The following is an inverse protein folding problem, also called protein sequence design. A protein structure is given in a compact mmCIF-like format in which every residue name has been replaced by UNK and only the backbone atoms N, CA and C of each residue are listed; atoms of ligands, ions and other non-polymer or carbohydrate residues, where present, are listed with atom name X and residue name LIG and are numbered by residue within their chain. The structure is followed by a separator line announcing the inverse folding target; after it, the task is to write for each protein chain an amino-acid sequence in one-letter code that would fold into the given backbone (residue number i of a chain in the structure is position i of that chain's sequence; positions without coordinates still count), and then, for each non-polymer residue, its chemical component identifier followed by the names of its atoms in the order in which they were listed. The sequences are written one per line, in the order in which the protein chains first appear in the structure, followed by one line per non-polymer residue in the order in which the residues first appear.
data_IF_835839804550
#
_entry.id   IF_835839804550
#
_cell.length_a   1.000
_cell.length_b   1.000
_cell.length_c   1.000
_cell.angle_alpha   90.00
_cell.angle_beta   90.00
_cell.angle_gamma   90.00
#
_symmetry.space_group_name_H-M   'P 1'
#
loop_
_entity.id
_entity.type
_entity.pdbx_description
1 polymer ?
#
# COMPACT_ATOMS: atom_id res chain seq x y z
N UNK A 1 7.22 70.60 12.52
CA UNK A 1 7.96 69.08 12.73
C UNK A 1 7.81 67.45 11.87
N UNK A 2 8.55 67.36 11.32
CA UNK A 2 8.53 65.81 10.39
C UNK A 2 9.07 65.18 11.31
N UNK A 3 8.68 63.56 11.57
CA UNK A 3 9.24 62.57 11.90
C UNK A 3 9.63 61.30 10.90
N UNK A 4 10.69 61.07 10.84
CA UNK A 4 11.08 59.88 10.01
C UNK A 4 10.99 58.78 9.69
N UNK A 5 10.31 58.41 8.14
CA UNK A 5 9.73 56.75 8.25
C UNK A 5 10.94 56.10 8.79
N UNK A 6 11.18 55.26 9.58
CA UNK A 6 12.87 54.22 9.76
C UNK A 6 11.86 52.98 8.92
N UNK A 7 12.42 52.64 7.60
CA UNK A 7 12.41 51.32 6.61
C UNK A 7 13.34 50.43 7.44
N UNK A 8 12.32 49.26 8.06
CA UNK A 8 13.17 48.32 8.66
C UNK A 8 13.03 46.59 7.34
N UNK A 9 14.38 47.12 7.20
CA UNK A 9 14.86 46.06 6.24
C UNK A 9 14.36 44.31 6.66
N UNK A 10 13.64 43.99 5.21
CA UNK A 10 13.41 42.43 5.37
C UNK A 10 14.93 41.82 5.28
N UNK A 11 14.72 40.53 5.80
CA UNK A 11 16.09 39.42 5.99
C UNK A 11 15.62 38.68 4.39
N UNK A 12 16.90 38.95 3.44
CA UNK A 12 16.91 37.76 3.02
C UNK A 12 17.58 36.36 3.04
N UNK A 13 16.64 35.54 3.04
CA UNK A 13 16.78 34.32 3.07
C UNK A 13 17.12 33.59 1.63
N UNK A 14 18.56 33.17 2.27
CA UNK A 14 19.45 32.54 1.14
C UNK A 14 18.89 31.35 1.27
N UNK A 15 18.17 31.01 0.01
CA UNK A 15 18.09 29.41 -0.25
C UNK A 15 19.59 28.41 -0.70
N UNK A 16 20.13 28.26 0.51
CA UNK A 16 20.89 26.86 0.36
C UNK A 16 20.29 26.02 -0.32
N UNK A 17 20.76 25.59 -1.85
CA UNK A 17 20.54 24.88 -2.83
C UNK A 17 22.04 23.99 -2.52
N UNK A 18 21.27 22.71 -1.79
CA UNK A 18 21.81 21.39 -1.68
C UNK A 18 21.75 20.80 -2.90
N UNK A 19 22.96 20.72 -3.55
CA UNK A 19 23.63 19.99 -5.13
C UNK A 19 23.84 18.46 -4.13
N UNK A 20 23.03 17.33 -4.12
CA UNK A 20 23.53 16.05 -4.27
C UNK A 20 23.46 15.74 -5.41
N UNK A 21 25.12 15.66 -5.89
CA UNK A 21 25.81 14.89 -6.76
C UNK A 21 25.45 13.47 -6.42
N UNK A 22 24.56 12.68 -7.69
CA UNK A 22 24.77 11.23 -7.52
C UNK A 22 25.41 11.16 -8.31
N UNK A 23 26.66 10.09 -8.07
CA UNK A 23 27.72 9.15 -8.78
C UNK A 23 27.09 8.16 -9.17
N UNK A 24 26.72 8.33 -10.67
CA UNK A 24 26.78 7.14 -11.78
C UNK A 24 27.53 5.92 -11.27
N UNK A 25 27.15 4.96 -11.55
CA UNK A 25 27.98 3.81 -10.82
C UNK A 25 27.56 2.67 -12.37
N UNK A 26 27.99 2.93 -13.62
CA UNK A 26 27.81 2.01 -14.35
C UNK A 26 28.06 0.43 -13.95
N UNK A 27 27.09 -0.29 -13.89
CA UNK A 27 27.68 -1.76 -13.82
C UNK A 27 26.49 -2.05 -14.83
N UNK A 28 27.39 -2.94 -15.91
CA UNK A 28 26.76 -3.76 -17.24
C UNK A 28 26.77 -4.95 -16.19
N UNK A 29 25.57 -4.98 -16.36
CA UNK A 29 25.06 -7.11 -16.31
C UNK A 29 24.13 -7.28 -17.35
N UNK A 30 25.66 -8.24 -17.70
CA UNK A 30 24.69 -9.04 -18.82
C UNK A 30 23.52 -9.92 -18.15
N UNK A 31 22.68 -10.22 -19.01
CA UNK A 31 21.42 -11.12 -19.05
C UNK A 31 21.97 -12.85 -19.44
N UNK A 32 21.86 -13.57 -18.83
CA UNK A 32 21.71 -14.97 -19.15
C UNK A 32 20.47 -15.14 -20.02
N UNK A 33 20.62 -15.44 -21.63
CA UNK A 33 19.42 -15.86 -22.01
C UNK A 33 19.40 -17.15 -22.19
N UNK A 34 18.67 -17.64 -21.56
CA UNK A 34 17.83 -18.83 -21.36
C UNK A 34 17.69 -19.69 -22.83
N UNK A 35 17.96 -20.79 -23.39
CA UNK A 35 17.89 -21.69 -24.15
C UNK A 35 16.44 -22.30 -24.21
N UNK A 36 15.65 -21.69 -25.16
CA UNK A 36 14.29 -22.30 -25.77
C UNK A 36 14.52 -24.35 -25.55
N UNK A 37 13.99 -24.89 -24.78
CA UNK A 37 13.58 -26.60 -25.50
C UNK A 37 12.95 -26.73 -26.73
N UNK A 38 13.45 -26.98 -27.74
CA UNK A 38 12.91 -27.65 -28.83
C UNK A 38 12.07 -29.29 -28.84
N UNK A 39 11.31 -29.41 -28.73
CA UNK A 39 10.13 -30.66 -28.83
C UNK A 39 11.30 -31.57 -29.65
N UNK A 40 11.92 -32.82 -30.01
CA UNK A 40 12.12 -33.37 -30.30
C UNK A 40 11.13 -34.76 -30.30
N UNK A 41 10.31 -35.54 -31.26
CA UNK A 41 9.05 -36.50 -31.16
C UNK A 41 10.12 -37.57 -31.23
N UNK A 42 9.41 -38.68 -30.50
CA UNK A 42 9.88 -40.27 -30.43
C UNK A 42 9.81 -41.02 -31.71
N UNK A 43 10.44 -41.04 -32.16
CA UNK A 43 10.63 -42.29 -33.04
C UNK A 43 10.64 -43.68 -32.14
N UNK A 44 9.70 -44.44 -32.68
CA UNK A 44 9.08 -46.35 -32.25
C UNK A 44 10.42 -47.33 -32.47
N UNK A 45 10.38 -47.82 -31.77
CA UNK A 45 11.22 -49.01 -31.72
C UNK A 45 10.68 -50.16 -30.65
N UNK A 46 10.18 -51.34 -31.35
CA UNK A 46 9.83 -52.18 -30.37
C UNK A 46 11.01 -53.15 -29.47
N UNK A 47 10.17 -53.97 -28.76
CA UNK A 47 10.43 -55.39 -28.21
C UNK A 47 11.33 -55.36 -26.87
N UNK A 48 10.29 -56.23 -25.97
CA UNK A 48 11.35 -57.51 -25.08
C UNK A 48 10.61 -57.00 -23.39
N UNK A 49 9.92 -57.69 -23.39
CA UNK A 49 9.16 -58.62 -21.95
C UNK A 49 10.49 -58.87 -21.10
N UNK A 50 10.89 -57.93 -19.83
CA UNK A 50 11.28 -58.76 -18.42
C UNK A 50 10.02 -58.12 -17.40
N UNK A 51 9.90 -58.68 -16.45
CA UNK A 51 8.48 -58.74 -15.38
C UNK A 51 9.85 -58.99 -14.11
N UNK A 52 9.91 -57.11 -13.70
CA UNK A 52 10.51 -57.27 -12.01
C UNK A 52 8.95 -56.42 -11.47
N UNK A 53 8.86 -56.96 -10.32
CA UNK A 53 7.94 -56.37 -9.23
C UNK A 53 8.89 -55.24 -8.66
N UNK A 54 8.17 -53.97 -8.88
CA UNK A 54 8.39 -52.95 -8.12
C UNK A 54 7.09 -52.36 -7.80
N UNK A 55 7.23 -52.00 -6.71
CA UNK A 55 5.84 -51.50 -5.51
C UNK A 55 6.17 -49.95 -6.18
N UNK A 56 5.15 -49.85 -6.64
CA UNK A 56 5.33 -48.20 -6.83
C UNK A 56 4.26 -47.59 -5.72
N UNK A 57 5.36 -46.90 -5.25
CA UNK A 57 5.14 -46.02 -3.98
C UNK A 57 3.12 -45.75 -4.17
N UNK A 58 2.24 -45.77 -3.73
CA UNK A 58 0.80 -45.16 -3.76
C UNK A 58 1.11 -44.08 -3.52
N UNK A 59 0.67 -43.16 -4.31
CA UNK A 59 0.41 -41.70 -4.09
C UNK A 59 -0.68 -41.91 -3.62
N UNK A 60 -0.77 -41.30 -2.27
CA UNK A 60 -1.75 -40.85 -1.09
C UNK A 60 -2.69 -39.54 -2.22
N UNK A 61 -3.77 -39.88 -2.52
CA UNK A 61 -4.37 -39.21 -3.20
C UNK A 61 -4.88 -37.63 -1.45
N UNK A 62 -3.71 -36.92 -1.68
CA UNK A 62 -4.29 -35.74 -0.63
C UNK A 62 -5.79 -35.61 -0.57
N UNK A 63 -6.20 -35.55 0.37
CA UNK A 63 -7.98 -35.10 0.46
C UNK A 63 -8.06 -33.84 -0.31
N UNK A 64 -9.21 -34.16 -1.06
CA UNK A 64 -9.55 -32.62 -2.08
C UNK A 64 -9.16 -31.53 -0.96
N UNK A 65 -8.83 -30.65 -1.35
CA UNK A 65 -9.00 -29.36 -0.83
C UNK A 65 -10.60 -28.85 -0.23
N UNK A 66 -10.76 -28.90 1.38
CA UNK A 66 -11.75 -28.81 1.75
C UNK A 66 -12.05 -27.04 1.21
N UNK A 67 -12.80 -26.72 0.30
CA UNK A 67 -13.31 -25.62 -0.15
C UNK A 67 -14.48 -25.16 1.28
N UNK A 68 -14.65 -24.34 1.55
CA UNK A 68 -15.44 -23.91 2.55
C UNK A 68 -17.16 -23.90 2.27
N UNK A 69 -18.19 -25.11 2.70
CA UNK A 69 -19.17 -25.07 1.96
C UNK A 69 -20.43 -23.88 2.23
N UNK A 70 -21.37 -23.82 1.52
CA UNK A 70 -21.92 -22.90 1.12
C UNK A 70 -22.70 -22.97 3.21
N UNK A 71 -23.33 -24.03 3.06
CA UNK A 71 -23.95 -24.74 4.50
C UNK A 71 -23.65 -24.54 5.75
N UNK A 72 -21.52 -24.46 5.67
CA UNK A 72 -21.29 -23.83 6.61
C UNK A 72 -21.83 -22.74 7.80
N UNK A 73 -22.08 -23.49 9.06
CA UNK A 73 -22.33 -22.04 10.21
C UNK A 73 -21.76 -21.18 10.10
N UNK A 74 -20.11 -21.34 10.36
CA UNK A 74 -19.11 -20.78 10.48
C UNK A 74 -18.84 -20.03 9.31
N UNK A 75 -18.87 -20.10 8.27
CA UNK A 75 -18.33 -19.44 7.35
C UNK A 75 -19.78 -18.15 6.90
N UNK A 76 -20.99 -18.71 7.21
CA UNK A 76 -22.12 -18.09 7.00
C UNK A 76 -22.24 -16.49 7.94
N UNK A 77 -21.43 -17.24 9.24
CA UNK A 77 -21.38 -15.61 10.47
C UNK A 77 -19.94 -15.35 9.60
N UNK A 78 -19.15 -15.68 9.49
CA UNK A 78 -17.71 -15.22 8.24
C UNK A 78 -18.37 -14.48 7.77
N UNK A 79 -19.35 -14.33 6.36
CA UNK A 79 -19.46 -13.18 5.41
C UNK A 79 -20.41 -12.27 5.97
N UNK A 80 -21.40 -12.91 6.77
CA UNK A 80 -21.92 -11.41 7.74
C UNK A 80 -20.81 -10.81 8.48
N UNK A 81 -19.80 -10.63 9.29
CA UNK A 81 -18.93 -10.08 9.62
C UNK A 81 -18.37 -9.37 8.22
N UNK A 82 -17.94 -10.13 7.46
CA UNK A 82 -17.00 -9.48 6.29
C UNK A 82 -17.98 -8.29 5.82
N UNK A 83 -19.28 -8.27 5.52
CA UNK A 83 -19.64 -7.68 5.13
C UNK A 83 -19.82 -6.35 5.98
N UNK A 84 -20.53 -6.55 7.38
CA UNK A 84 -19.83 -5.52 8.39
C UNK A 84 -18.82 -4.56 8.39
N UNK A 85 -17.71 -5.45 7.96
CA UNK A 85 -16.45 -4.65 7.90
C UNK A 85 -15.98 -3.91 6.59
N UNK A 86 -16.81 -4.26 5.73
CA UNK A 86 -16.74 -4.04 4.54
C UNK A 86 -17.96 -2.66 4.43
N UNK A 87 -18.75 -2.77 5.00
CA UNK A 87 -19.44 -1.25 4.68
C UNK A 87 -19.13 -0.35 5.91
N UNK A 88 -18.56 -0.64 7.13
CA UNK A 88 -17.63 0.73 7.48
C UNK A 88 -16.30 0.95 6.86
N UNK A 89 -15.53 0.23 5.98
CA UNK A 89 -14.34 0.99 5.45
C UNK A 89 -14.60 1.19 3.99
N UNK A 90 -15.52 0.54 2.78
CA UNK A 90 -15.77 1.26 1.97
C UNK A 90 -16.13 2.89 1.70
N UNK A 91 -16.73 3.10 2.14
CA UNK A 91 -16.74 4.79 2.59
C UNK A 91 -15.64 5.73 2.53
N UNK A 92 -14.86 4.92 3.69
CA UNK A 92 -13.27 5.80 4.02
C UNK A 92 -12.33 5.64 2.98
N UNK A 93 -12.42 4.35 2.03
CA UNK A 93 -11.72 3.93 0.98
C UNK A 93 -11.80 4.45 -0.16
N UNK A 94 -13.23 4.68 -0.76
CA UNK A 94 -13.64 5.92 -1.94
C UNK A 94 -13.42 6.92 -1.53
N UNK A 95 -13.91 7.59 -0.32
CA UNK A 95 -13.30 9.26 -0.17
C UNK A 95 -11.95 9.29 -0.65
N UNK A 96 -10.94 8.63 0.10
CA UNK A 96 -9.47 8.40 -0.07
C UNK A 96 -9.13 8.33 -1.59
N UNK A 97 -9.24 7.35 -2.11
CA UNK A 97 -8.95 6.85 -3.80
C UNK A 97 -9.83 8.23 -4.33
N UNK A 98 -10.89 8.42 -4.15
CA UNK A 98 -11.06 10.17 -5.02
C UNK A 98 -10.04 11.29 -4.19
N UNK A 99 -9.99 11.50 -3.39
CA UNK A 99 -8.87 12.41 -3.09
C UNK A 99 -7.36 12.36 -3.79
N UNK A 100 -6.98 10.91 -3.95
CA UNK A 100 -5.75 10.81 -4.44
C UNK A 100 -5.84 10.41 -6.09
N UNK A 101 -6.96 10.13 -6.77
CA UNK A 101 -7.05 9.02 -8.26
C UNK A 101 -7.93 10.34 -9.04
N UNK A 102 -8.67 10.83 -8.17
CA UNK A 102 -9.60 12.01 -9.55
C UNK A 102 -9.09 12.98 -9.69
N UNK A 103 -9.33 13.97 -10.32
CA UNK A 103 -8.81 15.42 -10.57
C UNK A 103 -8.94 16.32 -9.50
N UNK A 104 -9.35 15.74 -8.47
CA UNK A 104 -10.26 16.75 -7.48
C UNK A 104 -9.20 17.92 -7.09
N UNK A 105 -7.90 17.43 -6.86
CA UNK A 105 -6.88 18.06 -6.00
C UNK A 105 -5.42 17.06 -7.10
N UNK A 106 -4.87 18.45 -7.21
CA UNK A 106 -3.56 19.11 -7.85
C UNK A 106 -2.25 18.07 -7.21
N UNK A 107 -0.77 17.81 -7.49
CA UNK A 107 -0.11 17.22 -7.01
C UNK A 107 0.43 19.09 -6.03
N UNK A 108 1.09 18.61 -4.65
CA UNK A 108 1.13 19.52 -3.66
C UNK A 108 -0.44 20.61 -2.98
N UNK A 109 -1.26 20.16 -3.71
CA UNK A 109 -2.52 21.22 -3.05
C UNK A 109 -2.59 20.32 -1.95
N UNK A 110 -3.68 21.08 -0.91
CA UNK A 110 -3.80 20.83 0.43
C UNK A 110 -5.19 20.62 -0.10
N UNK A 111 -5.59 19.78 1.15
CA UNK A 111 -7.05 19.17 1.29
C UNK A 111 -8.15 20.39 1.53
N UNK A 112 -9.18 20.14 1.26
CA UNK A 112 -10.52 21.00 1.69
C UNK A 112 -10.60 20.76 3.30
N UNK A 113 -11.26 22.04 4.16
CA UNK A 113 -11.06 21.73 5.46
C UNK A 113 -12.02 20.59 5.97
N UNK A 114 -13.06 20.18 4.90
CA UNK A 114 -13.60 18.54 5.28
C UNK A 114 -13.45 17.97 4.70
N UNK A 115 -13.05 17.90 3.78
CA UNK A 115 -11.39 16.47 3.55
C UNK A 115 -10.54 15.94 4.40
N UNK A 116 -10.28 17.17 4.93
CA UNK A 116 -8.68 17.05 5.74
C UNK A 116 -9.37 16.55 7.31
N UNK A 117 -10.67 17.03 7.64
CA UNK A 117 -11.59 16.42 8.87
C UNK A 117 -11.23 15.34 8.73
N UNK A 118 -12.02 14.91 7.64
CA UNK A 118 -12.89 13.41 7.67
C UNK A 118 -11.00 12.33 7.40
N UNK A 119 -10.40 12.55 6.61
CA UNK A 119 -9.08 11.95 6.45
C UNK A 119 -8.29 11.81 8.23
N UNK A 120 -8.49 13.04 8.98
CA UNK A 120 -7.92 13.49 10.15
C UNK A 120 -8.67 12.18 10.83
N UNK A 121 -9.78 12.00 11.23
CA UNK A 121 -10.80 11.71 12.01
C UNK A 121 -10.41 9.99 11.74
N UNK A 122 -10.92 9.46 10.50
CA UNK A 122 -10.73 8.36 9.97
C UNK A 122 -9.94 7.80 9.87
N UNK A 123 -8.66 8.21 9.60
CA UNK A 123 -7.17 7.45 8.91
C UNK A 123 -6.28 7.78 9.71
N UNK A 124 -5.72 9.61 9.85
CA UNK A 124 -4.55 9.40 10.26
C UNK A 124 -4.82 9.12 12.16
N UNK A 125 -6.03 9.19 12.65
CA UNK A 125 -6.08 8.38 14.16
C UNK A 125 -5.86 7.44 14.49
N UNK A 126 -6.13 6.87 13.59
CA UNK A 126 -5.70 4.88 13.76
C UNK A 126 -4.18 4.38 13.11
N UNK A 127 -3.73 5.35 12.51
CA UNK A 127 -2.02 5.62 11.89
C UNK A 127 -1.50 4.64 13.52
N UNK A 128 -0.76 3.91 13.07
CA UNK A 128 0.30 3.08 14.50
C UNK A 128 1.42 3.86 14.83
N UNK A 129 1.52 5.48 14.36
CA UNK A 129 2.66 6.05 14.12
C UNK A 129 1.87 7.91 14.33
N UNK A 130 0.22 7.68 15.11
CA UNK A 130 0.08 9.16 14.33
C UNK A 130 0.97 10.73 14.69
N UNK A 131 1.43 10.04 16.21
CA UNK A 131 2.14 11.17 17.27
C UNK A 131 3.19 11.44 16.68
N UNK A 132 4.14 10.65 16.05
CA UNK A 132 5.57 11.16 15.04
C UNK A 132 4.78 11.43 13.86
N UNK A 133 3.79 11.00 13.42
CA UNK A 133 3.64 12.05 11.80
C UNK A 133 2.71 13.44 12.09
N UNK A 134 2.42 13.61 13.23
CA UNK A 134 1.88 14.82 13.72
C UNK A 134 2.96 15.88 14.05
N UNK A 135 3.35 15.34 15.41
CA UNK A 135 4.82 15.86 15.62
C UNK A 135 4.38 16.98 16.41
N UNK A 136 5.34 17.98 16.21
CA UNK A 136 4.71 19.68 16.82
C UNK A 136 3.49 19.97 16.77
N UNK A 137 2.32 19.69 15.20
CA UNK A 137 1.17 20.08 15.47
C UNK A 137 1.12 20.00 14.23
N UNK A 138 -0.28 19.73 13.62
CA UNK A 138 -0.99 19.70 12.25
C UNK A 138 -1.00 20.95 11.70
N UNK A 139 -0.84 21.80 10.58
CA UNK A 139 -0.97 22.76 9.99
C UNK A 139 -1.93 22.27 8.81
N UNK A 140 -1.82 21.39 7.96
CA UNK A 140 -2.98 20.40 7.03
C UNK A 140 -2.40 19.45 6.33
N UNK A 141 -3.26 18.76 5.62
CA UNK A 141 -3.11 17.40 4.45
C UNK A 141 -3.30 18.28 3.34
N UNK A 142 -2.03 17.51 2.76
CA UNK A 142 -1.75 17.53 1.26
C UNK A 142 -1.71 16.71 0.46
N UNK A 143 -2.12 16.33 -0.73
CA UNK A 143 -1.77 15.65 -1.68
C UNK A 143 -0.78 15.76 -2.51
N UNK A 144 0.12 14.87 -2.46
CA UNK A 144 1.38 14.84 -3.51
C UNK A 144 1.81 13.34 -4.09
N UNK A 145 2.86 13.52 -4.99
CA UNK A 145 3.62 12.23 -5.52
C UNK A 145 4.56 12.28 -4.69
N UNK A 146 4.96 11.22 -4.12
CA UNK A 146 5.59 10.11 -3.51
C UNK A 146 7.04 10.29 -3.70
N UNK A 147 8.30 11.08 -2.77
CA UNK A 147 9.42 11.25 -3.63
C UNK A 147 10.04 10.09 -3.88
N UNK A 148 9.91 9.49 -3.63
CA UNK A 148 10.94 7.91 -3.98
C UNK A 148 9.89 7.29 -5.21
N UNK A 149 9.03 7.09 -4.85
CA UNK A 149 7.92 6.50 -6.10
C UNK A 149 6.96 7.65 -6.72
N UNK A 150 7.81 8.44 -7.81
CA UNK A 150 7.60 9.14 -8.63
C UNK A 150 5.66 9.44 -9.41
N UNK A 151 5.15 8.30 -9.74
CA UNK A 151 3.80 7.20 -10.15
C UNK A 151 3.13 6.84 -9.27
N UNK A 152 3.69 7.06 -7.93
CA UNK A 152 2.29 7.43 -6.72
C UNK A 152 1.93 8.04 -6.26
N UNK A 153 0.71 8.50 -5.62
CA UNK A 153 0.12 10.09 -5.27
C UNK A 153 -0.02 9.61 -3.53
N UNK A 154 -0.05 10.20 -2.54
CA UNK A 154 -0.08 9.79 -1.30
C UNK A 154 -0.48 10.76 -0.54
N UNK A 155 -0.66 10.55 0.64
CA UNK A 155 -1.31 11.98 1.68
C UNK A 155 -0.11 12.13 2.27
N UNK A 156 0.51 13.72 2.44
CA UNK A 156 1.30 14.08 3.21
C UNK A 156 0.79 15.03 4.45
N UNK A 157 1.10 14.62 5.62
CA UNK A 157 0.93 15.68 6.70
C UNK A 157 1.75 16.84 6.79
N UNK A 158 1.42 17.84 7.22
CA UNK A 158 1.40 19.15 6.97
C UNK A 158 2.32 19.63 8.03
N UNK A 159 3.03 19.88 9.02
CA UNK A 159 3.01 19.94 10.19
C UNK A 159 3.22 21.68 10.48
N UNK A 160 2.90 22.19 11.67
CA UNK A 160 3.52 23.43 11.76
C UNK A 160 4.92 24.16 12.01
N UNK A 161 5.68 23.13 11.67
CA UNK A 161 7.18 23.84 11.66
C UNK A 161 7.37 23.60 10.30
N UNK A 162 6.91 23.16 9.20
CA UNK A 162 6.81 23.31 7.69
C UNK A 162 7.32 22.00 7.03
N UNK A 163 7.53 20.84 8.08
CA UNK A 163 7.92 19.62 7.04
C UNK A 163 6.18 18.93 6.95
N UNK A 164 6.71 18.29 6.23
CA UNK A 164 5.90 17.16 5.93
C UNK A 164 6.59 15.81 5.68
N UNK A 165 5.61 15.02 6.36
CA UNK A 165 5.45 13.54 6.21
C UNK A 165 4.67 12.70 5.64
N UNK A 166 4.99 11.60 4.38
CA UNK A 166 4.43 10.61 4.01
C UNK A 166 3.21 9.80 4.74
N UNK A 167 1.87 9.16 4.89
CA UNK A 167 1.65 8.21 5.31
C UNK A 167 0.58 8.08 4.77
N UNK A 168 0.07 6.38 4.60
CA UNK A 168 0.05 5.23 3.91
C UNK A 168 -1.11 5.37 4.26
N UNK A 169 -2.57 5.15 3.96
CA UNK A 169 -4.11 5.08 4.25
C UNK A 169 -4.48 3.75 4.57
N UNK A 170 -3.67 2.88 3.76
CA UNK A 170 -3.81 1.13 3.77
C UNK A 170 -2.84 0.75 5.83
N UNK A 171 -2.10 1.85 6.03
CA UNK A 171 -1.83 0.95 7.48
C UNK A 171 -2.76 1.93 7.93
N UNK A 172 -3.72 2.64 7.85
CA UNK A 172 -4.78 2.97 8.64
C UNK A 172 -5.81 2.34 8.55
N UNK A 173 -6.51 2.03 7.75
CA UNK A 173 -7.45 0.92 7.28
C UNK A 173 -6.99 -0.36 8.25
N UNK A 174 -5.73 -0.84 8.35
CA UNK A 174 -5.48 -2.47 8.90
C UNK A 174 -5.65 -1.58 10.31
N UNK A 175 -4.90 -0.43 10.82
CA UNK A 175 -5.05 -0.72 12.27
C UNK A 175 -6.47 -0.38 12.64
N UNK A 176 -7.49 0.53 11.79
CA UNK A 176 -8.46 0.42 12.51
C UNK A 176 -9.13 -0.66 12.54
N UNK A 177 -9.30 -1.26 11.74
CA UNK A 177 -9.69 -3.06 11.50
C UNK A 177 -9.17 -4.07 12.48
N UNK A 178 -8.09 -3.74 12.54
CA UNK A 178 -7.64 -4.82 14.12
C UNK A 178 -8.18 -3.85 15.78
N UNK A 179 -8.17 -2.71 15.37
CA UNK A 179 -8.73 -2.27 16.52
C UNK A 179 -10.65 -2.71 17.12
N UNK A 180 -11.33 -2.28 15.65
CA UNK A 180 -12.46 -2.27 15.61
C UNK A 180 -12.57 -3.71 15.69
N UNK A 181 -12.82 -4.70 15.08
CA UNK A 181 -12.57 -6.11 14.63
C UNK A 181 -11.54 -7.41 15.41
N UNK A 182 -11.21 -7.20 16.33
CA UNK A 182 -9.68 -8.12 16.57
C UNK A 182 -9.72 -9.55 16.32
N UNK A 183 -11.15 -9.72 16.22
CA UNK A 183 -11.56 -11.32 16.34
C UNK A 183 -11.38 -12.03 14.69
N UNK A 184 -11.68 -10.92 13.89
CA UNK A 184 -11.40 -11.16 12.20
C UNK A 184 -10.79 -10.41 11.93
N UNK A 185 -10.06 -10.08 12.01
CA UNK A 185 -9.01 -8.92 11.16
C UNK A 185 -8.06 -9.11 10.65
N UNK A 186 -7.18 -10.16 11.01
CA UNK A 186 -6.26 -11.40 10.71
C UNK A 186 -6.39 -11.64 8.98
N UNK A 187 -7.74 -12.44 9.24
CA UNK A 187 -8.59 -13.32 8.45
C UNK A 187 -8.57 -12.03 7.45
N UNK A 188 -9.66 -11.00 7.55
CA UNK A 188 -10.34 -10.56 6.58
C UNK A 188 -8.91 -9.45 5.84
N UNK A 189 -7.85 -8.63 6.63
CA UNK A 189 -6.34 -8.51 6.11
C UNK A 189 -5.77 -8.87 5.08
N UNK A 190 -5.67 -10.40 5.29
CA UNK A 190 -5.27 -11.39 4.55
C UNK A 190 -6.13 -11.66 3.27
N UNK A 191 -7.37 -11.54 3.41
CA UNK A 191 -8.13 -11.64 1.83
C UNK A 191 -8.49 -10.48 0.87
N UNK A 192 -8.46 -9.36 1.78
CA UNK A 192 -8.60 -8.32 1.05
C UNK A 192 -7.50 -6.99 1.24
N UNK A 193 -6.59 -7.19 1.75
CA UNK A 193 -5.57 -6.41 1.59
C UNK A 193 -4.13 -6.83 1.24
N UNK A 194 -4.67 -8.14 0.30
CA UNK A 194 -3.27 -9.16 -0.27
C UNK A 194 -2.46 -7.99 -1.25
N UNK A 195 -0.75 -8.02 -0.75
CA UNK A 195 -0.06 -7.28 -1.63
C UNK A 195 -0.02 -8.00 -2.40
N UNK A 196 -0.38 -7.13 -3.62
CA UNK A 196 0.20 -7.65 -5.07
C UNK A 196 1.34 -7.78 -4.99
N UNK A 197 2.18 -9.04 -5.55
CA UNK A 197 3.31 -9.11 -5.92
C UNK A 197 3.54 -8.96 -7.29
N UNK A 198 3.82 -7.58 -7.51
CA UNK A 198 4.33 -6.86 -8.65
C UNK A 198 6.00 -7.07 -8.66
#
# INVERSE_FOLDING_TARGET
MAAPLLLRGLPLFRLRLHHHQYRAAAGFFSTPRRPWCTSAEPSRADDSLSSTDKSTPAWSAGDPPKYPRWDDPDYRKWKDKEVEILKDIVPITLLTKEILHSNRYLDGERLTVEDEKAVVEKLLAYHPHSDDKIGCGLDSIMVDRHPQFKRSRCLFVVRTDGGWIDFSYQKCLRAYIRDKYPSHAERFIKEHFKRGSG
#
